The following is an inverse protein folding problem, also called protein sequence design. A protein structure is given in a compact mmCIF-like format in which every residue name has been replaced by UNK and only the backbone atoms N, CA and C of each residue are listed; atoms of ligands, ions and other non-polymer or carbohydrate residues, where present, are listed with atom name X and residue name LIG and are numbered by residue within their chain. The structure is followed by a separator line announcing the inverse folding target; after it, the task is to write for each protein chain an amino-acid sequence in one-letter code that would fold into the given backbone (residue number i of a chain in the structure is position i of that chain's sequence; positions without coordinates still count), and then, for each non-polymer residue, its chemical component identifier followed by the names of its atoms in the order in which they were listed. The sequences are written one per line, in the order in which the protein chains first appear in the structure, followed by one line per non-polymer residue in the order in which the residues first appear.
data_IF_074512396351
#
_entry.id   IF_074512396351
#
_cell.length_a   1.000
_cell.length_b   1.000
_cell.length_c   1.000
_cell.angle_alpha   90.00
_cell.angle_beta   90.00
_cell.angle_gamma   90.00
#
_symmetry.space_group_name_H-M   'P 1'
#
loop_
_entity.id
_entity.type
_entity.pdbx_description
1 polymer ?
#
# COMPACT_ATOMS: atom_id res chain seq x y z
N UNK A 1 9.93 66.72 37.42
CA UNK A 1 10.21 65.77 38.26
C UNK A 1 10.54 64.42 37.25
N UNK A 2 11.48 64.64 36.48
CA UNK A 2 12.69 63.47 37.08
C UNK A 2 12.38 62.02 37.45
N UNK A 3 13.17 61.40 36.41
CA UNK A 3 13.61 59.72 36.64
C UNK A 3 13.58 58.82 37.47
N UNK A 4 13.32 57.59 37.30
CA UNK A 4 14.34 56.68 38.08
C UNK A 4 13.76 55.22 36.87
N UNK A 5 14.83 54.95 36.49
CA UNK A 5 14.93 53.43 36.23
C UNK A 5 15.19 52.47 37.51
N UNK A 6 14.34 51.40 37.49
CA UNK A 6 15.03 49.74 38.32
C UNK A 6 14.40 48.86 37.94
N UNK A 7 14.23 48.04 36.91
CA UNK A 7 15.05 46.67 37.58
C UNK A 7 14.73 45.31 37.72
N UNK A 8 14.86 43.90 37.43
CA UNK A 8 14.29 42.75 37.45
C UNK A 8 13.38 42.19 37.22
N UNK A 9 12.59 40.85 36.52
CA UNK A 9 13.66 39.56 36.87
C UNK A 9 13.47 39.38 35.49
N UNK A 10 14.88 38.23 35.25
CA UNK A 10 14.83 37.66 33.83
C UNK A 10 14.39 36.61 34.31
N UNK A 11 13.19 35.85 33.84
CA UNK A 11 12.51 34.62 33.29
C UNK A 11 13.63 33.81 32.97
N UNK A 12 13.98 32.76 33.50
CA UNK A 12 14.53 31.78 33.26
C UNK A 12 14.01 30.66 32.44
N UNK A 13 13.58 30.78 31.32
CA UNK A 13 12.60 30.07 30.10
C UNK A 13 13.71 28.94 30.18
N UNK A 14 13.16 27.66 30.84
CA UNK A 14 13.71 25.99 30.91
C UNK A 14 13.18 25.45 29.70
N UNK A 15 14.28 25.12 28.68
CA UNK A 15 14.35 24.51 27.96
C UNK A 15 13.90 23.31 28.74
N UNK A 16 12.83 22.17 27.55
CA UNK A 16 13.48 20.81 27.57
C UNK A 16 12.11 20.12 26.72
N UNK A 17 12.18 19.91 25.56
CA UNK A 17 11.65 18.42 24.90
C UNK A 17 10.48 18.03 25.02
N UNK A 18 9.81 18.30 23.75
CA UNK A 18 8.43 17.79 23.68
C UNK A 18 8.71 16.31 22.38
N UNK A 19 8.50 15.55 23.43
CA UNK A 19 7.68 14.39 22.81
C UNK A 19 7.39 14.41 22.06
N UNK A 20 7.79 14.81 20.21
CA UNK A 20 7.45 13.75 19.30
C UNK A 20 6.55 12.74 19.00
N UNK A 21 5.42 12.35 19.87
CA UNK A 21 4.83 11.04 19.70
C UNK A 21 4.42 11.08 18.32
N UNK A 22 5.02 10.70 17.46
CA UNK A 22 5.15 10.16 15.84
C UNK A 22 3.58 8.98 15.97
N UNK A 23 2.53 9.62 16.25
CA UNK A 23 1.43 8.71 15.87
C UNK A 23 0.91 8.33 14.47
N UNK A 24 1.75 7.08 14.30
CA UNK A 24 1.45 6.38 12.99
C UNK A 24 -0.13 6.72 12.67
N UNK A 25 -0.44 7.38 12.05
CA UNK A 25 -1.88 7.83 11.28
C UNK A 25 -2.34 6.90 10.50
N UNK A 26 -2.90 5.89 11.21
CA UNK A 26 -4.00 5.08 10.37
C UNK A 26 -4.73 6.15 9.58
N UNK A 27 -3.96 6.57 8.55
CA UNK A 27 -4.80 7.47 7.94
C UNK A 27 -6.02 7.03 7.01
N UNK A 28 -7.65 7.36 7.16
CA UNK A 28 -8.08 6.05 6.45
C UNK A 28 -8.51 6.85 5.14
N UNK A 29 -8.10 8.14 4.83
CA UNK A 29 -8.78 8.93 3.75
C UNK A 29 -7.13 8.95 2.95
N UNK A 30 -6.76 7.98 2.35
CA UNK A 30 -5.92 7.96 1.62
C UNK A 30 -6.49 7.68 0.28
N UNK A 31 -6.14 9.11 -1.01
CA UNK A 31 -6.93 9.06 -1.82
C UNK A 31 -6.34 8.29 -3.01
N UNK A 32 -7.68 7.20 -3.40
CA UNK A 32 -7.55 6.22 -4.16
C UNK A 32 -7.43 6.85 -5.70
N UNK A 33 -6.36 6.21 -6.74
CA UNK A 33 -6.63 6.66 -8.02
C UNK A 33 -7.21 4.87 -8.95
N UNK A 34 -7.49 5.47 -10.04
CA UNK A 34 -8.21 4.36 -10.75
C UNK A 34 -6.81 4.10 -11.74
N UNK A 35 -6.68 2.85 -11.78
CA UNK A 35 -5.53 2.55 -13.12
C UNK A 35 -6.06 1.36 -13.85
N UNK A 36 -5.70 1.45 -15.35
CA UNK A 36 -5.66 0.51 -16.34
C UNK A 36 -5.12 -0.68 -15.93
N UNK A 37 -5.92 -1.92 -16.91
CA UNK A 37 -4.64 -3.47 -16.83
C UNK A 37 -3.30 -2.89 -17.34
N UNK A 38 -3.41 -2.18 -18.83
CA UNK A 38 -1.95 -1.90 -18.84
C UNK A 38 -1.20 -1.55 -18.41
N UNK A 39 -1.79 -0.41 -17.15
CA UNK A 39 -0.98 0.78 -16.70
C UNK A 39 -0.71 -0.52 -15.31
N UNK A 40 -1.42 -1.32 -15.04
CA UNK A 40 -1.16 -2.47 -14.06
C UNK A 40 0.29 -3.09 -14.16
N UNK A 41 0.25 -3.15 -14.98
CA UNK A 41 0.93 -4.11 -15.81
C UNK A 41 2.64 -3.55 -15.43
N UNK A 42 3.66 -4.29 -14.99
CA UNK A 42 4.89 -3.81 -15.09
C UNK A 42 5.59 -4.55 -13.79
N UNK A 43 6.92 -3.64 -13.88
CA UNK A 43 7.43 -4.24 -12.19
C UNK A 43 7.19 -2.88 -11.16
N UNK A 44 6.90 -3.47 -10.09
CA UNK A 44 6.74 -2.44 -8.95
C UNK A 44 7.95 -2.94 -8.04
N UNK A 45 8.72 -1.77 -7.62
CA UNK A 45 9.12 -1.38 -6.41
C UNK A 45 9.11 -0.93 -4.94
N UNK A 46 9.43 -1.47 -3.93
CA UNK A 46 9.84 -1.55 -3.00
C UNK A 46 10.75 -0.60 -2.29
N UNK A 47 10.96 0.67 -1.27
CA UNK A 47 11.92 0.84 -0.95
C UNK A 47 13.21 0.38 -0.27
N UNK A 48 12.47 -1.06 0.30
CA UNK A 48 13.31 -2.13 1.13
C UNK A 48 13.89 -2.74 0.10
N UNK A 49 13.66 -3.22 -1.39
CA UNK A 49 13.63 -4.06 -2.68
C UNK A 49 12.95 -4.96 -2.62
N UNK A 50 11.89 -4.82 -2.06
CA UNK A 50 10.80 -5.83 -2.66
C UNK A 50 10.40 -5.53 -4.15
N UNK A 51 9.95 -6.44 -4.42
CA UNK A 51 9.42 -6.49 -5.87
C UNK A 51 8.09 -7.15 -6.30
N UNK A 52 6.74 -6.61 -6.40
CA UNK A 52 5.60 -7.27 -7.22
C UNK A 52 6.09 -7.30 -8.95
N UNK A 53 5.66 -8.04 -9.43
CA UNK A 53 5.84 -8.19 -11.06
C UNK A 53 4.26 -8.74 -11.10
N UNK A 54 3.68 -7.70 -12.11
CA UNK A 54 2.08 -7.67 -12.61
C UNK A 54 2.57 -8.49 -14.25
N UNK A 55 1.97 -9.61 -14.50
CA UNK A 55 2.00 -9.45 -16.20
C UNK A 55 0.53 -9.73 -16.64
N UNK A 56 0.58 -9.10 -18.16
CA UNK A 56 -0.66 -9.25 -18.74
C UNK A 56 -1.84 -10.31 -18.78
N UNK A 57 -0.96 -11.37 -18.23
CA UNK A 57 -1.79 -12.50 -18.55
C UNK A 57 -2.57 -13.05 -17.17
N UNK A 58 -2.83 -11.77 -16.31
CA UNK A 58 -2.90 -12.44 -14.79
C UNK A 58 -2.42 -12.69 -13.98
N UNK A 59 -1.01 -13.29 -14.26
CA UNK A 59 -0.07 -13.96 -13.07
C UNK A 59 1.08 -12.71 -12.63
N UNK A 60 1.31 -12.89 -11.15
CA UNK A 60 1.73 -12.53 -10.81
C UNK A 60 3.33 -12.91 -10.02
N UNK A 61 4.13 -12.64 -10.04
CA UNK A 61 5.49 -12.73 -9.22
C UNK A 61 5.89 -11.89 -7.98
N UNK A 62 6.18 -12.34 -7.08
CA UNK A 62 6.40 -11.52 -5.86
C UNK A 62 8.08 -11.87 -5.32
N UNK A 63 8.83 -10.91 -4.77
CA UNK A 63 10.64 -11.20 -4.09
C UNK A 63 10.82 -10.18 -3.40
N UNK A 64 11.31 -10.63 -2.12
CA UNK A 64 11.93 -9.67 -1.17
C UNK A 64 10.89 -9.02 0.36
N UNK A 65 9.80 -9.94 0.04
CA UNK A 65 8.77 -9.95 1.17
C UNK A 65 8.17 -10.88 1.55
N UNK A 66 8.16 -11.19 2.84
CA UNK A 66 7.58 -12.32 3.81
C UNK A 66 5.89 -11.75 4.05
N UNK A 67 5.12 -12.52 3.18
CA UNK A 67 3.84 -12.05 3.25
C UNK A 67 2.76 -12.55 4.38
N UNK A 68 3.62 -13.78 5.28
CA UNK A 68 3.08 -13.53 6.58
C UNK A 68 3.26 -12.90 7.81
N UNK A 69 4.22 -11.51 7.00
CA UNK A 69 4.27 -10.87 8.20
C UNK A 69 3.47 -9.90 8.12
N UNK A 70 2.85 -9.47 6.66
CA UNK A 70 1.96 -8.99 6.51
C UNK A 70 0.60 -9.16 6.81
N UNK A 71 -0.02 -10.47 6.02
CA UNK A 71 -1.23 -10.63 6.55
C UNK A 71 -1.25 -11.71 8.01
N UNK A 72 -1.94 -11.97 8.49
CA UNK A 72 -2.11 -12.96 9.94
C UNK A 72 -2.42 -14.35 10.15
N UNK A 73 -2.82 -14.25 8.34
CA UNK A 73 -2.86 -15.75 8.01
C UNK A 73 -1.69 -16.74 7.93
N UNK A 74 -1.88 -17.60 8.74
CA UNK A 74 -0.68 -18.80 8.52
C UNK A 74 -0.53 -18.65 6.86
N UNK A 75 -1.47 -19.34 6.26
CA UNK A 75 -1.40 -20.13 4.69
C UNK A 75 -0.98 -19.00 4.05
N UNK A 76 -0.16 -17.83 4.32
CA UNK A 76 0.39 -17.03 3.41
C UNK A 76 1.71 -17.32 2.92
N UNK A 77 2.19 -17.75 2.08
CA UNK A 77 3.43 -18.04 1.28
C UNK A 77 4.73 -17.86 1.79
N UNK A 78 5.72 -19.02 2.69
CA UNK A 78 6.25 -19.16 3.13
C UNK A 78 7.87 -18.73 2.38
N UNK A 79 8.52 -17.13 3.19
CA UNK A 79 10.15 -16.91 2.45
C UNK A 79 9.52 -16.01 1.37
N UNK A 80 10.65 -15.16 0.70
CA UNK A 80 10.40 -13.93 0.30
C UNK A 80 9.75 -13.79 -1.12
N UNK A 81 10.10 -15.60 -1.74
CA UNK A 81 9.15 -15.30 -3.19
C UNK A 81 7.94 -16.07 -3.26
N UNK A 82 7.10 -15.62 -3.51
CA UNK A 82 5.53 -15.84 -4.24
C UNK A 82 5.23 -15.84 -5.61
N UNK A 83 4.43 -16.37 -5.82
CA UNK A 83 3.69 -16.37 -6.85
C UNK A 83 2.15 -16.25 -7.14
N UNK A 84 1.38 -16.67 -8.16
CA UNK A 84 -0.29 -16.12 -8.15
C UNK A 84 -0.76 -15.80 -9.11
N UNK A 85 -1.98 -15.04 -9.17
CA UNK A 85 -3.00 -14.95 -10.05
C UNK A 85 -3.22 -13.36 -9.46
N UNK A 86 -3.49 -12.06 -10.46
CA UNK A 86 -3.85 -11.03 -9.85
C UNK A 86 -5.37 -10.51 -11.17
N UNK A 87 -6.02 -9.54 -10.11
CA UNK A 87 -7.99 -8.89 -10.90
C UNK A 87 -7.75 -7.61 -10.08
N UNK A 88 -8.77 -7.00 -10.70
CA UNK A 88 -9.06 -6.07 -10.11
C UNK A 88 -10.54 -6.46 -9.01
N UNK A 89 -10.70 -5.71 -8.43
CA UNK A 89 -11.53 -6.13 -7.06
C UNK A 89 -12.68 -5.60 -7.72
N UNK A 90 -14.02 -6.11 -7.07
CA UNK A 90 -15.55 -5.43 -7.31
C UNK A 90 -16.55 -6.25 -7.32
N UNK A 91 -17.32 -5.45 -7.81
CA UNK A 91 -18.93 -6.52 -7.69
C UNK A 91 -19.17 -6.66 -8.87
N UNK A 92 -19.98 -8.10 -8.92
CA UNK A 92 -20.32 -8.65 -10.40
C UNK A 92 -21.30 -7.82 -11.35
N UNK A 93 -21.03 -7.41 -12.18
CA UNK A 93 -22.23 -6.71 -13.04
C UNK A 93 -23.89 -6.93 -12.60
N UNK A 94 -24.38 -6.24 -12.31
CA UNK A 94 -25.79 -6.23 -11.62
C UNK A 94 -26.24 -7.14 -10.92
N UNK A 95 -25.12 -7.16 -9.99
CA UNK A 95 -24.90 -7.60 -8.37
C UNK A 95 -24.05 -6.77 -7.56
N UNK A 96 -24.63 -5.39 -7.16
CA UNK A 96 -23.88 -4.61 -6.09
C UNK A 96 -23.58 -5.30 -4.24
N UNK A 97 -24.29 -5.65 -4.33
CA UNK A 97 -23.91 -6.80 -2.99
C UNK A 97 -22.89 -8.04 -3.54
N UNK A 98 -22.42 -8.14 -4.62
CA UNK A 98 -21.31 -9.28 -4.50
C UNK A 98 -19.89 -8.51 -4.04
N UNK A 99 -18.76 -9.51 -4.11
CA UNK A 99 -17.46 -9.09 -3.77
C UNK A 99 -16.46 -9.64 -4.33
N UNK A 100 -16.41 -9.53 -5.66
CA UNK A 100 -15.35 -10.87 -6.34
C UNK A 100 -14.23 -10.33 -6.83
N UNK A 101 -13.39 -11.37 -7.05
CA UNK A 101 -12.15 -10.86 -8.23
C UNK A 101 -12.58 -11.01 -9.78
N UNK A 102 -12.69 -9.93 -10.73
CA UNK A 102 -13.16 -10.53 -11.72
C UNK A 102 -11.99 -9.92 -12.61
N UNK A 103 -12.09 -10.97 -13.30
CA UNK A 103 -11.10 -11.07 -15.08
C UNK A 103 -11.47 -10.08 -15.68
N UNK A 104 -12.69 -9.71 -15.94
CA UNK A 104 -13.57 -8.68 -17.02
C UNK A 104 -13.28 -7.67 -16.53
N UNK A 105 -12.30 -6.89 -15.75
CA UNK A 105 -12.19 -5.80 -15.04
C UNK A 105 -10.91 -5.66 -15.75
N UNK A 106 -11.01 -4.40 -16.31
CA UNK A 106 -10.03 -3.92 -17.41
C UNK A 106 -9.57 -2.09 -16.46
N UNK A 107 -10.40 -2.22 -15.79
CA UNK A 107 -9.64 -0.61 -14.62
C UNK A 107 -10.43 -1.01 -13.26
N UNK A 108 -9.37 -0.53 -12.43
CA UNK A 108 -10.18 -0.59 -10.85
C UNK A 108 -8.77 0.28 -9.73
N UNK A 109 -9.08 0.37 -8.74
CA UNK A 109 -8.91 0.80 -7.63
C UNK A 109 -7.72 0.40 -6.91
N UNK A 110 -8.38 -1.37 -6.75
CA UNK A 110 -7.89 -2.22 -6.18
C UNK A 110 -8.08 -3.77 -6.68
N UNK A 111 -6.26 -3.58 -6.36
CA UNK A 111 -5.63 -5.03 -7.03
C UNK A 111 -5.60 -6.59 -5.73
N UNK A 112 -6.38 -7.23 -6.34
CA UNK A 112 -6.32 -8.51 -5.66
C UNK A 112 -5.29 -9.32 -5.90
N UNK A 113 -4.62 -10.17 -4.87
CA UNK A 113 -3.54 -10.77 -5.35
C UNK A 113 -4.07 -12.22 -4.54
N UNK A 114 -4.67 -13.36 -5.46
CA UNK A 114 -4.63 -14.62 -5.47
C UNK A 114 -3.21 -15.29 -5.67
N UNK A 115 -2.65 -15.65 -4.29
CA UNK A 115 -1.49 -16.81 -4.40
C UNK A 115 -1.72 -18.31 -4.80
N UNK A 116 -0.92 -18.78 -4.92
CA UNK A 116 -0.59 -20.28 -5.34
C UNK A 116 -0.45 -20.94 -4.24
N UNK A 117 -1.41 -21.81 -3.51
CA UNK A 117 -1.16 -22.43 -2.34
C UNK A 117 -1.81 -22.50 -1.29
N UNK A 118 -2.04 -21.33 -0.86
CA UNK A 118 -2.99 -21.09 0.12
C UNK A 118 -4.60 -20.89 -0.19
N UNK A 119 -5.56 -21.95 0.39
CA UNK A 119 -6.80 -21.79 -0.14
C UNK A 119 -7.30 -20.40 -0.46
N UNK A 120 -8.49 -19.70 -0.96
CA UNK A 120 -8.96 -18.87 -1.25
C UNK A 120 -9.65 -18.06 0.19
N UNK A 121 -8.88 -16.41 0.16
CA UNK A 121 -9.19 -16.04 1.57
C UNK A 121 -8.56 -16.57 3.12
N UNK A 122 -7.34 -17.14 2.67
CA UNK A 122 -6.35 -18.14 3.60
C UNK A 122 -5.30 -16.63 3.78
N UNK A 123 -5.21 -16.10 2.74
CA UNK A 123 -4.18 -14.98 2.55
C UNK A 123 -4.87 -13.80 1.74
N UNK A 124 -5.15 -12.74 2.41
CA UNK A 124 -5.58 -11.67 1.51
C UNK A 124 -4.88 -10.75 1.58
N UNK A 125 -4.57 -10.43 0.02
CA UNK A 125 -3.34 -9.02 0.00
C UNK A 125 -4.08 -8.51 -1.06
N UNK A 126 -4.06 -7.12 -0.60
CA UNK A 126 -4.64 -6.43 -1.31
C UNK A 126 -3.68 -5.11 -2.00
N UNK A 127 -3.58 -4.76 -3.10
CA UNK A 127 -2.41 -3.44 -3.95
C UNK A 127 -3.62 -2.43 -4.18
N UNK A 128 -3.50 -1.24 -3.40
CA UNK A 128 -4.44 -0.42 -4.00
C UNK A 128 -3.87 0.87 -4.54
N UNK A 129 -3.82 1.70 -5.83
CA UNK A 129 -3.91 2.41 -6.67
C UNK A 129 -3.57 4.05 -6.43
N UNK A 130 -2.63 4.36 -6.11
CA UNK A 130 -2.75 5.44 -5.15
C UNK A 130 -1.91 6.52 -6.07
N UNK A 131 -1.95 8.44 -5.63
CA UNK A 131 -0.66 9.40 -6.25
C UNK A 131 -0.80 9.09 -7.69
N UNK A 132 -2.15 8.92 -8.41
CA UNK A 132 -2.02 9.53 -10.20
C UNK A 132 -2.44 7.80 -10.42
N UNK A 133 -2.07 6.44 -9.46
CA UNK A 133 -1.97 5.14 -10.17
C UNK A 133 -0.25 5.03 -10.63
N UNK A 134 0.71 5.57 -9.52
CA UNK A 134 1.97 5.64 -9.50
C UNK A 134 2.26 4.74 -8.89
N UNK A 135 1.67 4.62 -7.49
CA UNK A 135 2.20 4.39 -6.13
C UNK A 135 0.85 2.89 -5.87
N UNK A 136 1.82 1.88 -5.71
CA UNK A 136 0.50 0.73 -5.26
C UNK A 136 1.26 0.70 -3.34
N UNK A 137 -0.09 0.80 -2.62
CA UNK A 137 0.02 0.68 -1.16
C UNK A 137 -0.53 -0.71 -1.39
N UNK A 138 0.17 -1.70 0.34
CA UNK A 138 -0.47 -3.13 0.71
C UNK A 138 -1.90 -2.69 1.75
N UNK A 139 -2.73 -3.54 2.00
CA UNK A 139 -3.38 -3.91 2.84
C UNK A 139 -3.58 -5.38 2.61
N UNK A 140 -3.99 -5.90 4.24
CA UNK A 140 -4.46 -6.98 4.31
C UNK A 140 -6.11 -7.54 4.57
N UNK A 141 -6.31 -6.12 4.63
CA UNK A 141 -8.20 -6.35 4.50
C UNK A 141 -8.80 -5.15 3.52
N UNK A 142 -9.23 -5.60 3.06
CA UNK A 142 -9.67 -5.05 1.65
C UNK A 142 -11.02 -3.95 1.80
N UNK A 143 -11.35 -3.56 3.11
CA UNK A 143 -12.56 -2.16 3.29
C UNK A 143 -11.41 -1.48 4.06
N UNK A 144 -9.96 -1.81 4.28
CA UNK A 144 -8.88 -0.24 4.56
C UNK A 144 -7.85 -0.43 3.64
N UNK A 145 -7.77 0.42 2.52
CA UNK A 145 -7.14 0.34 2.09
C UNK A 145 -5.55 0.90 2.66
N UNK A 146 -4.40 0.75 2.08
CA UNK A 146 -3.38 0.64 2.45
C UNK A 146 -2.83 0.73 3.61
N UNK A 147 -3.91 -0.21 4.36
CA UNK A 147 -3.43 -0.52 6.00
C UNK A 147 -2.03 -1.01 6.25
N UNK A 148 -1.23 -0.81 5.41
CA UNK A 148 -0.02 -1.51 5.72
C UNK A 148 1.08 -0.56 5.36
N UNK A 149 2.18 -0.52 5.91
CA UNK A 149 3.28 0.88 5.55
C UNK A 149 4.31 0.00 4.89
N UNK A 150 3.51 -0.36 3.27
CA UNK A 150 4.32 -0.79 2.88
C UNK A 150 4.12 -0.25 1.35
N UNK A 151 4.87 0.35 0.06
CA UNK A 151 4.69 0.95 -1.07
C UNK A 151 5.38 0.35 -1.68
N UNK A 152 4.81 0.14 -3.53
CA UNK A 152 5.65 0.04 -4.28
C UNK A 152 5.60 1.20 -5.22
N UNK A 153 6.18 1.64 -6.05
CA UNK A 153 6.49 2.16 -6.99
C UNK A 153 6.42 1.46 -8.66
N UNK A 154 5.95 2.04 -9.38
CA UNK A 154 6.13 1.39 -10.32
C UNK A 154 7.75 1.74 -11.46
N UNK A 155 8.56 0.90 -12.00
CA UNK A 155 9.48 1.31 -12.38
C UNK A 155 9.37 1.62 -13.82
N UNK A 156 9.98 2.41 -13.95
CA UNK A 156 10.06 3.36 -15.15
C UNK A 156 10.82 2.66 -16.58
N UNK A 157 10.16 2.30 -17.54
CA UNK A 157 10.49 1.37 -18.31
C UNK A 157 11.80 2.37 -19.40
N UNK A 158 12.79 2.13 -19.52
CA UNK A 158 14.09 2.74 -19.52
C UNK A 158 13.85 2.63 -20.87
N UNK A 159 13.26 2.50 -22.07
CA UNK A 159 13.47 3.15 -23.62
C UNK A 159 14.88 3.15 -23.87
N UNK A 160 15.57 2.53 -23.77
CA UNK A 160 17.35 2.80 -24.38
C UNK A 160 16.70 3.16 -26.13
N UNK A 161 17.49 4.39 -26.25
CA UNK A 161 16.89 5.17 -27.71
C UNK A 161 18.11 4.78 -28.51
#
# INVERSE_FOLDING_TARGET
MLSAITRGTLLRLGLCVVVALSVSSCDPDVPLSSISESDAVGTWKGSDGAVVELHADRKFTTSGIDWRDVSKGSECPQGETASGKWAFWGSEPGRPDSSEVLDEYTSGDTIHLAFVGPPQGGCLINLSATKGGSVLCVSDDFEIPCAREITFTKESVKTES
#
